data_IF_066654401036
#
_entry.id   IF_066654401036
#
_cell.length_a   1.000
_cell.length_b   1.000
_cell.length_c   1.000
_cell.angle_alpha   90.00
_cell.angle_beta   90.00
_cell.angle_gamma   90.00
#
_symmetry.space_group_name_H-M   'P 1'
#
loop_
_entity.id
_entity.type
_entity.pdbx_description
1 polymer ?
#
# COMPACT_ATOMS: atom_id res chain seq x y z
N UNK A 1 -2.69 -19.31 22.47
CA UNK A 1 -2.12 -17.91 21.93
C UNK A 1 -3.53 -17.13 21.25
N UNK A 2 -3.43 -16.20 21.79
CA UNK A 2 -4.82 -15.35 22.08
C UNK A 2 -5.07 -14.24 20.70
N UNK A 3 -6.16 -15.04 20.23
CA UNK A 3 -6.74 -13.93 18.25
C UNK A 3 -6.25 -12.13 18.51
N UNK A 4 -6.37 -11.95 19.38
CA UNK A 4 -6.51 -10.49 20.01
C UNK A 4 -5.15 -9.95 19.52
N UNK A 5 -3.80 -10.44 19.54
CA UNK A 5 -2.92 -10.52 19.26
C UNK A 5 -2.53 -9.77 17.71
N UNK A 6 -3.42 -10.91 16.50
CA UNK A 6 -3.02 -10.83 15.82
C UNK A 6 -3.85 -9.69 14.72
N UNK A 7 -4.64 -9.18 15.63
CA UNK A 7 -5.91 -8.16 14.74
C UNK A 7 -5.67 -6.77 15.06
N UNK A 8 -4.33 -6.60 16.16
CA UNK A 8 -4.13 -5.46 16.65
C UNK A 8 -3.22 -4.34 15.22
N UNK A 9 -2.70 -5.35 14.50
CA UNK A 9 -1.37 -4.82 13.84
C UNK A 9 -2.70 -3.97 12.29
N UNK A 10 -3.75 -5.12 12.08
CA UNK A 10 -4.56 -4.90 10.56
C UNK A 10 -5.25 -3.90 11.40
N UNK A 11 -5.86 -3.76 12.54
CA UNK A 11 -7.00 -2.64 12.94
C UNK A 11 -5.96 -1.37 12.67
N UNK A 12 -4.54 -1.56 13.29
CA UNK A 12 -3.66 -0.20 12.92
C UNK A 12 -3.55 0.10 11.73
N UNK A 13 -3.53 -0.83 11.03
CA UNK A 13 -3.21 -0.21 9.56
C UNK A 13 -4.54 0.41 8.70
N UNK A 14 -5.82 -0.26 9.31
CA UNK A 14 -7.12 -0.12 8.50
C UNK A 14 -7.37 1.46 9.44
N UNK A 15 -7.45 1.81 10.62
CA UNK A 15 -7.25 2.81 11.51
C UNK A 15 -6.16 3.15 11.06
N UNK A 16 -5.26 3.43 10.52
CA UNK A 16 -4.25 4.66 9.76
C UNK A 16 -4.42 4.94 8.31
N UNK A 17 -5.13 3.90 7.81
CA UNK A 17 -5.62 4.16 6.27
C UNK A 17 -6.90 5.17 6.53
N UNK A 18 -7.88 4.90 7.41
CA UNK A 18 -8.92 5.87 7.48
C UNK A 18 -8.74 6.91 8.39
N UNK A 19 -7.62 7.65 9.07
CA UNK A 19 -6.96 8.65 9.88
C UNK A 19 -6.42 9.64 8.61
N UNK A 20 -5.64 8.89 7.82
CA UNK A 20 -4.85 9.26 6.65
C UNK A 20 -6.23 9.36 5.47
N UNK A 21 -6.89 8.75 5.31
CA UNK A 21 -7.98 8.99 4.02
C UNK A 21 -8.58 10.72 3.86
N UNK A 22 -9.25 11.04 5.67
CA UNK A 22 -9.47 12.27 5.11
C UNK A 22 -7.98 13.78 5.25
N UNK A 23 -6.97 13.53 5.34
CA UNK A 23 -5.73 14.08 4.85
C UNK A 23 -5.55 14.28 3.60
N UNK A 24 -5.75 13.31 2.44
CA UNK A 24 -5.93 13.27 1.40
C UNK A 24 -6.79 14.03 0.36
N UNK A 25 -8.08 14.23 1.10
CA UNK A 25 -9.51 15.10 1.04
C UNK A 25 -8.93 16.58 1.08
N UNK A 26 -8.30 16.54 2.11
CA UNK A 26 -7.72 18.21 2.39
C UNK A 26 -7.29 18.69 1.42
N UNK A 27 -8.33 20.20 1.34
CA UNK A 27 -7.94 20.93 0.36
C UNK A 27 -7.12 22.24 -0.06
N UNK A 28 -5.66 21.04 0.05
CA UNK A 28 -4.85 21.83 -0.23
C UNK A 28 -4.05 22.26 -0.95
N UNK A 29 -4.88 22.29 -2.51
CA UNK A 29 -4.17 23.25 -3.73
C UNK A 29 -5.37 23.37 -4.31
N UNK A 30 -5.34 25.40 -4.19
CA UNK A 30 -6.33 26.16 -4.93
C UNK A 30 -7.74 26.46 -4.26
N UNK A 31 -8.36 27.74 -4.28
CA UNK A 31 -9.52 27.91 -4.26
C UNK A 31 -10.32 27.46 -5.53
N UNK A 32 -11.65 26.47 -5.92
CA UNK A 32 -11.84 26.04 -7.83
C UNK A 32 -11.19 24.81 -8.07
N UNK A 33 -10.15 24.14 -7.25
CA UNK A 33 -9.55 22.86 -8.44
C UNK A 33 -10.78 22.37 -7.34
N UNK A 34 -11.69 21.18 -8.59
CA UNK A 34 -12.05 19.84 -8.10
C UNK A 34 -11.24 19.53 -7.51
N UNK A 35 -11.59 18.74 -5.90
CA UNK A 35 -10.25 17.92 -5.80
C UNK A 35 -9.22 17.13 -6.36
N UNK A 36 -8.52 17.17 -5.35
CA UNK A 36 -7.51 16.52 -6.00
C UNK A 36 -7.79 14.84 -5.93
N UNK A 37 -8.44 14.53 -7.37
CA UNK A 37 -8.65 12.67 -7.49
C UNK A 37 -7.62 11.70 -7.41
N UNK A 38 -8.10 10.97 -6.70
CA UNK A 38 -6.85 9.84 -6.30
C UNK A 38 -6.50 9.30 -7.96
N UNK A 39 -7.63 9.08 -9.26
CA UNK A 39 -6.99 9.24 -10.40
C UNK A 39 -6.33 9.96 -11.05
N UNK A 40 -6.16 11.41 -11.03
CA UNK A 40 -5.25 12.20 -11.47
C UNK A 40 -4.05 12.08 -10.84
N UNK A 41 -4.18 12.01 -9.86
CA UNK A 41 -2.55 11.19 -9.23
C UNK A 41 -1.92 10.29 -9.64
N UNK A 42 -3.21 9.37 -9.62
CA UNK A 42 -2.46 7.70 -10.55
C UNK A 42 -2.57 8.66 -12.02
N UNK A 43 -3.01 8.76 -12.97
CA UNK A 43 -2.51 9.32 -13.95
C UNK A 43 -1.19 9.91 -14.43
N UNK A 44 -1.07 10.50 -13.23
CA UNK A 44 0.04 11.66 -13.88
C UNK A 44 1.61 11.35 -12.93
N UNK A 45 1.10 9.95 -12.19
CA UNK A 45 2.28 8.96 -11.43
C UNK A 45 3.27 8.66 -12.89
N UNK A 46 4.14 8.49 -12.07
CA UNK A 46 5.83 8.20 -13.41
C UNK A 46 5.35 6.05 -13.36
N UNK A 47 6.25 5.93 -14.89
CA UNK A 47 5.89 4.30 -14.93
C UNK A 47 6.11 3.19 -13.97
N UNK A 48 7.16 3.56 -13.34
CA UNK A 48 7.88 2.75 -12.40
C UNK A 48 6.76 2.49 -10.90
N UNK A 49 6.37 3.83 -10.55
CA UNK A 49 5.54 3.96 -9.13
C UNK A 49 3.75 3.38 -9.66
N UNK A 50 3.76 3.24 -10.97
CA UNK A 50 2.17 2.87 -11.31
C UNK A 50 2.58 1.40 -11.40
N UNK A 51 3.91 1.09 -11.94
CA UNK A 51 3.81 -0.78 -11.61
C UNK A 51 3.74 -1.10 -10.44
N UNK A 52 4.75 -0.85 -9.53
CA UNK A 52 4.82 -1.04 -8.38
C UNK A 52 3.87 -1.29 -7.16
N UNK A 53 3.00 -0.19 -8.49
CA UNK A 53 1.33 0.22 -7.34
C UNK A 53 0.18 -0.98 -7.81
N UNK A 54 0.43 -1.55 -9.40
CA UNK A 54 -0.65 -2.33 -9.52
C UNK A 54 -0.15 -3.93 -9.07
N UNK A 55 1.61 -4.11 -9.33
CA UNK A 55 2.03 -5.32 -8.87
C UNK A 55 1.30 -5.81 -7.37
N UNK A 56 1.42 -4.47 -6.11
CA UNK A 56 1.05 -4.63 -4.96
C UNK A 56 -0.48 -4.94 -4.82
N UNK A 57 -1.36 -3.92 -5.39
CA UNK A 57 -2.74 -4.50 -5.45
C UNK A 57 -3.49 -5.84 -5.81
N UNK A 58 -2.72 -5.97 -7.21
CA UNK A 58 -2.68 -7.34 -7.86
C UNK A 58 -2.85 -8.48 -6.80
N UNK A 59 -1.31 -8.49 -6.17
CA UNK A 59 -0.77 -9.24 -5.04
C UNK A 59 -1.54 -9.20 -3.72
N UNK A 60 -2.41 -8.10 -3.44
CA UNK A 60 -3.26 -8.43 -2.08
C UNK A 60 -4.63 -8.69 -2.54
N UNK A 61 -4.96 -8.71 -3.92
CA UNK A 61 -6.58 -9.36 -4.18
C UNK A 61 -6.32 -10.83 -4.17
N UNK A 62 -4.82 -11.26 -4.84
CA UNK A 62 -4.42 -12.39 -4.86
C UNK A 62 -4.67 -13.57 -4.11
N UNK A 63 -3.79 -12.67 -2.96
CA UNK A 63 -3.95 -12.88 -1.26
C UNK A 63 -5.14 -13.59 -0.86
N UNK A 64 -6.03 -12.39 -0.74
CA UNK A 64 -7.72 -12.86 -0.20
C UNK A 64 -8.01 -13.79 -1.18
N UNK A 65 -8.30 -14.23 -2.50
CA UNK A 65 -8.62 -14.73 -3.22
C UNK A 65 -8.34 -16.27 -2.73
N UNK A 66 -6.97 -16.35 -3.02
CA UNK A 66 -6.35 -17.42 -2.34
C UNK A 66 -7.13 -18.23 -0.65
N UNK A 67 -7.07 -17.30 -0.15
CA UNK A 67 -7.56 -17.43 1.51
C UNK A 67 -9.18 -18.28 1.23
N UNK A 68 -10.02 -17.21 0.30
CA UNK A 68 -11.10 -18.01 0.39
C UNK A 68 -11.27 -18.99 -0.44
N UNK A 69 -10.62 -19.11 -1.47
CA UNK A 69 -10.39 -20.60 -1.51
C UNK A 69 -9.40 -21.92 -1.16
N UNK A 70 -9.14 -21.50 0.04
CA UNK A 70 -8.78 -22.28 0.84
C UNK A 70 -7.53 -23.21 0.89
N UNK A 71 -7.08 -22.78 -0.83
CA UNK A 71 -5.31 -23.11 -0.84
C UNK A 71 -4.60 -23.33 -0.32
N UNK A 72 -4.01 -24.60 -0.01
CA UNK A 72 -2.80 -24.96 0.54
C UNK A 72 -1.27 -24.42 0.40
N UNK A 73 -1.30 -24.40 -1.49
CA UNK A 73 -0.26 -23.73 -2.20
C UNK A 73 -0.16 -22.33 -2.17
N UNK A 74 -1.38 -21.92 -1.82
CA UNK A 74 -0.97 -20.34 -1.14
C UNK A 74 -0.81 -19.60 -0.18
N UNK A 75 -0.32 -20.33 0.81
CA UNK A 75 -0.11 -20.03 2.55
C UNK A 75 1.82 -19.59 2.08
N UNK A 76 2.61 -20.14 1.27
CA UNK A 76 3.90 -19.30 0.95
C UNK A 76 3.99 -18.27 0.65
N UNK A 77 3.43 -18.20 -0.86
CA UNK A 77 2.95 -16.68 -1.09
C UNK A 77 2.23 -15.88 -0.09
N UNK A 78 1.26 -15.79 0.69
CA UNK A 78 0.45 -14.93 1.42
C UNK A 78 1.84 -14.87 2.64
N UNK A 79 2.55 -15.36 3.02
CA UNK A 79 3.66 -15.63 3.88
C UNK A 79 4.53 -14.97 3.56
N UNK A 80 5.09 -14.87 2.41
CA UNK A 80 6.08 -13.92 1.78
C UNK A 80 5.55 -12.41 1.55
N UNK A 81 4.26 -12.07 1.20
CA UNK A 81 3.34 -10.93 0.93
C UNK A 81 3.47 -10.16 2.27
N UNK A 82 3.48 -10.85 3.48
CA UNK A 82 3.42 -10.07 4.64
C UNK A 82 4.12 -9.42 4.88
N UNK A 83 5.93 -9.92 4.54
CA UNK A 83 6.86 -9.43 4.84
C UNK A 83 7.32 -8.36 3.81
N UNK A 84 7.09 -9.27 2.22
CA UNK A 84 7.66 -8.62 1.31
C UNK A 84 6.72 -7.72 0.73
N UNK A 85 5.50 -7.64 0.89
CA UNK A 85 4.44 -6.10 1.14
C UNK A 85 5.44 -4.87 1.06
N UNK A 86 5.48 -4.72 2.17
CA UNK A 86 5.63 -3.53 2.85
C UNK A 86 7.33 -3.56 2.46
N UNK A 87 8.26 -4.07 2.52
CA UNK A 87 10.18 -4.20 2.16
C UNK A 87 9.99 -4.06 0.23
N UNK A 88 8.89 -4.48 0.10
CA UNK A 88 8.70 -3.54 -1.82
C UNK A 88 8.30 -2.43 -1.59
N UNK A 89 7.27 -2.12 -0.91
CA UNK A 89 7.02 -0.78 -0.87
C UNK A 89 7.94 0.27 -0.30
N UNK A 90 8.90 0.10 0.68
CA UNK A 90 9.88 0.91 1.15
C UNK A 90 11.39 0.94 -0.02
N UNK A 91 11.53 -0.39 -0.50
CA UNK A 91 12.76 -0.29 -1.84
C UNK A 91 11.79 0.55 -3.11
N UNK A 92 11.09 0.90 -3.19
CA UNK A 92 10.13 1.80 -4.40
C UNK A 92 10.41 2.69 -3.94
N UNK A 93 9.95 3.25 -2.34
CA UNK A 93 10.05 4.83 -1.85
C UNK A 93 11.50 5.00 -2.26
N UNK A 94 12.38 4.26 -1.73
CA UNK A 94 13.65 5.17 -1.61
C UNK A 94 14.06 5.52 -3.09
N UNK A 95 13.48 4.51 -3.98
CA UNK A 95 14.14 4.69 -5.25
C UNK A 95 13.31 5.91 -6.13
N UNK A 96 12.27 5.93 -5.51
CA UNK A 96 11.44 7.15 -6.23
C UNK A 96 12.17 8.68 -5.25
N UNK A 97 12.40 8.21 -4.08
CA UNK A 97 13.00 9.77 -3.33
C UNK A 97 14.61 9.94 -3.63
N UNK A 98 15.29 8.97 -4.37
CA UNK A 98 16.29 9.49 -5.04
C UNK A 98 16.16 10.08 -6.49
N UNK A 99 15.32 9.71 -7.28
CA UNK A 99 15.08 10.53 -8.13
C UNK A 99 14.72 11.61 -8.15
N UNK A 100 13.36 12.06 -7.12
CA UNK A 100 13.38 13.50 -6.64
C UNK A 100 14.79 14.32 -6.42
N UNK A 101 15.37 14.01 -5.89
CA UNK A 101 16.72 14.11 -5.14
C UNK A 101 17.38 14.68 -6.36
N UNK A 102 17.77 13.13 -7.55
CA UNK A 102 18.91 13.81 -8.66
C UNK A 102 17.89 14.81 -9.32
N UNK A 103 16.92 14.74 -9.22
CA UNK A 103 16.11 15.78 -10.38
C UNK A 103 16.41 17.15 -9.76
N UNK A 104 16.31 17.36 -8.48
CA UNK A 104 16.58 18.86 -7.54
C UNK A 104 18.12 19.65 -7.44
N UNK A 105 19.17 17.82 -8.07
CA UNK A 105 20.84 18.66 -7.78
C UNK A 105 21.00 19.28 -9.93
N UNK A 106 20.31 18.54 -10.49
CA UNK A 106 19.79 18.84 -11.84
C UNK A 106 19.50 19.99 -12.23
N UNK A 107 18.34 20.64 -11.69
CA UNK A 107 17.57 21.59 -11.85
C UNK A 107 17.90 22.77 -11.19
N UNK A 108 19.09 22.87 -10.69
CA UNK A 108 20.41 24.05 -9.79
C UNK A 108 19.44 24.16 -8.11
N UNK A 109 19.25 23.35 -7.78
CA UNK A 109 18.56 24.13 -6.42
C UNK A 109 17.10 23.26 -5.83
N UNK A 110 16.17 23.50 -5.14
CA UNK A 110 14.88 23.14 -4.72
C UNK A 110 14.06 23.94 -5.47
N UNK A 111 13.15 23.08 -5.87
CA UNK A 111 12.43 24.11 -6.81
C UNK A 111 10.87 24.09 -5.63
N UNK A 112 10.47 24.99 -6.45
CA UNK A 112 9.19 25.36 -5.49
C UNK A 112 8.15 24.15 -5.10
N UNK A 113 7.66 24.08 -3.95
CA UNK A 113 7.02 22.52 -3.51
C UNK A 113 5.85 21.97 -4.41
N UNK A 114 5.18 23.12 -5.03
CA UNK A 114 3.99 22.90 -6.10
C UNK A 114 4.60 21.95 -7.15
N UNK A 115 6.07 21.82 -7.36
CA UNK A 115 6.83 20.94 -8.56
C UNK A 115 7.23 19.54 -8.19
N UNK A 116 7.02 19.86 -6.81
CA UNK A 116 7.65 18.49 -6.73
C UNK A 116 6.90 17.80 -5.20
N UNK A 117 5.53 18.18 -5.56
CA UNK A 117 4.22 17.77 -4.44
C UNK A 117 3.68 16.30 -4.83
N UNK A 118 3.99 16.49 -6.47
CA UNK A 118 3.52 14.94 -7.35
C UNK A 118 4.42 13.99 -6.54
N UNK A 119 5.60 13.86 -7.03
CA UNK A 119 6.42 13.14 -6.69
C UNK A 119 6.35 12.76 -5.16
N UNK A 120 6.19 13.52 -4.01
CA UNK A 120 5.76 12.82 -3.09
C UNK A 120 4.32 12.26 -2.40
N UNK A 121 3.85 12.39 -3.36
CA UNK A 121 2.02 11.45 -3.20
C UNK A 121 2.17 10.33 -3.80
N UNK A 122 3.23 10.17 -5.16
CA UNK A 122 3.52 9.09 -5.63
C UNK A 122 3.98 7.97 -4.33
N UNK A 123 4.99 8.50 -4.02
CA UNK A 123 5.69 8.14 -2.62
C UNK A 123 4.85 7.42 -1.82
N UNK A 124 4.03 8.13 -1.54
CA UNK A 124 2.92 7.97 0.01
C UNK A 124 2.07 6.85 -0.76
N UNK A 125 1.94 7.36 -1.78
CA UNK A 125 0.79 5.98 -2.39
C UNK A 125 1.46 4.47 -2.70
N UNK A 126 2.63 4.50 -3.09
CA UNK A 126 3.21 3.42 -3.03
C UNK A 126 3.34 2.90 -1.80
N UNK A 127 4.05 3.45 -0.68
CA UNK A 127 3.92 2.63 0.38
C UNK A 127 2.81 2.45 1.08
N UNK A 128 1.26 3.19 0.56
CA UNK A 128 0.43 2.80 1.44
C UNK A 128 -0.27 1.71 0.40
N UNK A 129 0.12 1.66 -0.59
CA UNK A 129 -0.14 0.45 -1.46
C UNK A 129 0.44 -0.98 -0.82
N UNK A 130 1.54 -1.40 -0.50
CA UNK A 130 2.54 -2.02 0.34
C UNK A 130 2.02 -2.43 1.72
N UNK A 131 1.56 -1.39 2.78
CA UNK A 131 0.77 -1.51 3.55
C UNK A 131 -0.34 -2.35 3.72
N UNK A 132 -1.28 -2.00 2.66
CA UNK A 132 -2.81 -2.92 2.43
C UNK A 132 -1.89 -4.19 1.97
N UNK A 133 -1.25 -4.27 0.97
CA UNK A 133 -0.92 -5.55 0.77
C UNK A 133 -0.16 -6.71 1.44
N UNK A 134 0.43 -6.18 2.80
CA UNK A 134 1.14 -6.95 3.67
C UNK A 134 -0.02 -7.24 5.19
N UNK A 135 -1.50 -5.81 5.19
CA UNK A 135 -2.20 -6.25 5.76
C UNK A 135 -3.67 -7.14 5.16
N UNK A 136 -3.34 -7.20 4.24
CA UNK A 136 -4.22 -8.11 3.65
C UNK A 136 -3.85 -9.64 3.38
N UNK A 137 -2.64 -9.19 3.04
CA UNK A 137 -1.88 -10.68 3.28
C UNK A 137 -1.77 -11.39 5.00
N UNK A 138 -1.49 -10.24 6.26
CA UNK A 138 -1.73 -11.32 7.50
C UNK A 138 -2.86 -11.48 7.57
N UNK A 139 -4.04 -10.97 7.14
CA UNK A 139 -5.64 -11.34 7.19
C UNK A 139 -5.89 -12.30 6.29
N UNK A 140 -5.31 -12.94 5.68
CA UNK A 140 -5.37 -14.39 4.21
C UNK A 140 -4.93 -15.31 5.62
N UNK A 141 -3.34 -15.14 5.87
CA UNK A 141 -2.59 -16.36 6.33
C UNK A 141 -3.25 -16.56 7.81
N UNK A 142 -4.20 -15.68 8.43
CA UNK A 142 -4.69 -15.75 9.63
C UNK A 142 -6.26 -16.57 9.62
N UNK A 143 -6.54 -16.52 8.66
CA UNK A 143 -7.81 -17.21 7.76
C UNK A 143 -7.86 -18.27 7.33
N UNK A 144 -7.03 -18.36 6.73
CA UNK A 144 -6.40 -20.06 6.30
C UNK A 144 -5.72 -20.91 7.79
N UNK A 145 -5.05 -20.00 8.45
CA UNK A 145 -4.61 -21.05 10.41
C UNK A 145 -5.95 -21.90 10.31
N UNK A 146 -7.71 -21.41 10.58
CA UNK A 146 -8.03 -21.94 11.35
C UNK A 146 -8.49 -23.28 10.95
N UNK A 147 -8.72 -23.71 11.92
CA UNK A 147 -8.83 -25.49 11.33
C UNK A 147 -10.18 -25.31 11.12
N UNK A 148 -10.81 -26.12 10.18
CA UNK A 148 -12.22 -26.27 10.18
C UNK A 148 -12.64 -26.61 10.93
N UNK A 149 -13.67 -26.22 12.58
CA UNK A 149 -14.09 -26.68 13.41
C UNK A 149 -14.70 -27.97 12.75
N UNK A 150 -14.29 -29.12 13.59
CA UNK A 150 -14.62 -30.44 13.29
C UNK A 150 -16.54 -30.40 13.46
N UNK A 151 -16.68 -31.08 12.39
CA UNK A 151 -18.05 -31.25 12.33
C UNK A 151 -18.69 -32.17 13.28
N UNK A 152 -19.05 -31.81 14.34
CA UNK A 152 -19.99 -32.99 15.38
C UNK A 152 -20.57 -34.12 14.64
N UNK A 153 -20.22 -35.29 15.14
CA UNK A 153 -20.51 -36.35 14.75
C UNK A 153 -19.85 -37.37 15.74
#
# INVERSE_FOLDING_TARGET
MSAAICLRPVIAAIALWSVSAPVWASNAVRPGADGVKFTAVFNDTGPVAKLVFVVLVVSAILALVLSFLKRKRGEAFVSGLRTGGILVSLAAAAFLAMNICVRMVYDGGVPPFVIWAPGLAEILMVVMAGFVASGAAAFAHATMARPAKAGVQ
#
